data_IF_830702374366
#
_entry.id   IF_830702374366
#
_cell.length_a   1.000
_cell.length_b   1.000
_cell.length_c   1.000
_cell.angle_alpha   90.00
_cell.angle_beta   90.00
_cell.angle_gamma   90.00
#
_symmetry.space_group_name_H-M   'P 1'
#
loop_
_entity.id
_entity.type
_entity.pdbx_description
1 polymer ?
#
# COMPACT_ATOMS: atom_id res chain seq x y z
N UNK A 1 83.25 -2.57 -20.57
CA UNK A 1 82.79 -1.63 -19.60
C UNK A 1 81.65 -1.43 -19.28
N UNK A 2 81.00 -1.92 -18.10
CA UNK A 2 81.26 -1.79 -16.54
C UNK A 2 80.21 -0.69 -16.65
N UNK A 3 78.63 -0.64 -16.09
CA UNK A 3 78.22 -0.25 -14.60
C UNK A 3 76.74 -0.72 -14.70
N UNK A 4 76.35 -1.24 -13.96
CA UNK A 4 75.37 -1.41 -13.48
C UNK A 4 75.11 -0.39 -12.47
N UNK A 5 73.84 0.39 -11.88
CA UNK A 5 73.47 0.39 -10.62
C UNK A 5 72.32 -0.16 -10.13
N UNK A 6 72.29 -0.80 -8.71
CA UNK A 6 71.51 -1.30 -7.72
C UNK A 6 70.44 -0.60 -7.23
N UNK A 7 69.33 -1.48 -6.46
CA UNK A 7 67.81 -1.00 -6.32
C UNK A 7 67.75 -0.34 -5.17
N UNK A 8 66.40 0.24 -4.82
CA UNK A 8 65.61 0.77 -3.73
C UNK A 8 64.81 1.81 -4.02
N UNK A 9 63.92 1.95 -4.24
CA UNK A 9 62.71 2.41 -3.32
C UNK A 9 61.35 1.81 -3.48
N UNK A 10 61.24 0.96 -2.24
CA UNK A 10 59.90 0.85 -1.57
C UNK A 10 58.97 1.83 -1.06
N UNK A 11 58.66 2.54 -2.13
CA UNK A 11 57.41 3.45 -2.01
C UNK A 11 55.67 2.28 -1.34
N UNK A 12 55.64 2.58 -0.04
CA UNK A 12 54.38 1.62 0.63
C UNK A 12 53.02 2.19 -0.18
N UNK A 13 52.61 1.23 -0.66
CA UNK A 13 51.33 1.62 -1.32
C UNK A 13 50.29 0.69 -0.23
N UNK A 14 50.08 2.76 -0.16
CA UNK A 14 48.53 2.26 0.83
C UNK A 14 47.77 1.67 0.43
N UNK A 15 47.29 0.22 1.37
CA UNK A 15 45.84 -0.24 0.74
C UNK A 15 45.05 0.78 1.32
N UNK A 16 44.27 1.26 0.19
CA UNK A 16 42.99 1.52 0.43
C UNK A 16 42.11 0.02 0.56
N UNK A 17 41.94 0.44 1.97
CA UNK A 17 40.57 -0.51 1.73
C UNK A 17 39.01 0.09 1.37
N UNK A 18 39.37 -0.47 0.16
CA UNK A 18 37.98 -0.65 -0.54
C UNK A 18 36.51 -0.86 -0.38
N UNK A 19 35.86 -0.12 0.51
CA UNK A 19 34.82 -0.65 1.50
C UNK A 19 33.84 -1.05 0.05
N UNK A 20 33.57 -2.51 0.04
CA UNK A 20 32.84 -3.72 -0.93
C UNK A 20 31.57 -2.66 -1.01
N UNK A 21 31.11 -1.54 -1.83
CA UNK A 21 30.25 -1.04 -2.39
C UNK A 21 28.88 -2.48 -3.01
N UNK A 22 28.42 -2.81 -1.81
CA UNK A 22 26.84 -4.17 -2.03
C UNK A 22 25.89 -3.38 -3.66
N UNK A 23 26.40 -3.24 -4.60
CA UNK A 23 25.59 -2.89 -5.28
C UNK A 23 24.14 -3.75 -5.74
N UNK A 24 23.35 -2.78 -4.95
CA UNK A 24 21.98 -3.57 -5.28
C UNK A 24 21.11 -3.64 -3.57
N UNK A 25 21.62 -3.37 -2.51
CA UNK A 25 21.03 -3.42 -1.26
C UNK A 25 20.06 -2.85 -0.93
N UNK A 26 18.57 -3.27 -0.40
CA UNK A 26 17.89 -2.06 0.34
C UNK A 26 18.72 -0.59 0.89
N UNK A 27 18.74 0.42 0.92
CA UNK A 27 18.67 1.69 1.52
C UNK A 27 17.83 1.43 2.53
N UNK A 28 18.15 1.78 4.18
CA UNK A 28 16.98 2.19 5.22
C UNK A 28 18.05 2.73 6.04
N UNK A 29 17.23 4.11 6.21
CA UNK A 29 17.70 5.10 7.45
C UNK A 29 15.93 4.57 8.49
N UNK A 30 16.92 4.62 9.68
CA UNK A 30 15.64 4.65 11.11
C UNK A 30 16.02 5.83 11.86
N UNK A 31 14.62 6.12 11.85
CA UNK A 31 14.38 7.55 12.77
C UNK A 31 13.78 7.31 13.85
N UNK A 32 14.52 7.55 15.25
CA UNK A 32 13.21 7.28 16.50
C UNK A 32 13.87 8.02 17.49
N UNK A 33 13.52 8.64 18.41
CA UNK A 33 14.28 9.61 19.33
C UNK A 33 14.92 8.46 20.57
N UNK A 34 14.42 7.17 20.81
CA UNK A 34 15.21 6.17 21.80
C UNK A 34 16.67 4.97 20.98
N UNK A 35 17.43 5.38 21.70
CA UNK A 35 19.11 4.83 21.09
C UNK A 35 18.25 3.44 21.04
N UNK A 36 17.83 2.99 22.66
CA UNK A 36 17.96 0.94 22.42
C UNK A 36 17.25 0.95 20.62
N UNK A 37 16.37 1.26 20.96
CA UNK A 37 15.12 0.74 19.29
C UNK A 37 15.88 1.54 18.21
N UNK A 38 16.66 2.35 18.23
CA UNK A 38 17.18 2.55 16.64
C UNK A 38 18.48 0.88 16.46
N UNK A 39 18.54 0.96 17.61
CA UNK A 39 20.05 -0.17 17.54
C UNK A 39 19.38 -1.48 17.74
N UNK A 40 18.27 -1.54 18.07
CA UNK A 40 17.45 -3.08 18.05
C UNK A 40 16.99 -3.07 16.64
N UNK A 41 16.21 -1.83 15.87
CA UNK A 41 15.74 -1.82 14.23
C UNK A 41 17.44 -2.13 13.29
N UNK A 42 18.38 -1.68 13.78
CA UNK A 42 19.43 -1.57 12.85
C UNK A 42 20.18 -3.09 12.68
N UNK A 43 20.25 -3.47 14.25
CA UNK A 43 20.68 -5.08 14.11
C UNK A 43 19.77 -6.41 13.65
N UNK A 44 18.56 -5.68 13.40
CA UNK A 44 17.51 -6.47 12.85
C UNK A 44 16.96 -6.23 10.95
N UNK A 45 17.13 -4.85 10.61
CA UNK A 45 17.78 -4.50 9.03
C UNK A 45 19.16 -5.55 9.01
N UNK A 46 20.06 -5.15 9.59
CA UNK A 46 21.67 -5.43 9.13
C UNK A 46 21.62 -7.10 9.57
N UNK A 47 20.76 -7.86 9.68
CA UNK A 47 20.71 -9.55 9.55
C UNK A 47 19.99 -9.51 7.92
N UNK A 48 19.69 -9.05 7.75
CA UNK A 48 19.36 -9.33 6.28
C UNK A 48 20.60 -8.72 5.24
N UNK A 49 21.09 -9.71 4.34
CA UNK A 49 21.98 -8.98 3.34
C UNK A 49 21.93 -8.76 2.53
N UNK A 50 20.49 -8.62 2.22
CA UNK A 50 19.71 -7.45 0.71
C UNK A 50 19.85 -6.09 1.49
N UNK A 51 19.95 -5.90 2.51
CA UNK A 51 19.89 -4.19 3.48
C UNK A 51 20.68 -4.21 3.63
N UNK A 52 21.28 -2.61 3.90
CA UNK A 52 21.82 -1.79 4.46
C UNK A 52 21.14 -0.60 5.24
N UNK A 53 21.36 -0.36 6.30
CA UNK A 53 21.36 0.88 7.11
C UNK A 53 22.04 1.99 6.97
N UNK A 54 21.80 3.18 5.74
CA UNK A 54 22.37 4.23 5.39
C UNK A 54 22.59 4.86 6.46
N UNK A 55 21.56 5.56 7.29
CA UNK A 55 21.55 6.35 8.73
C UNK A 55 20.46 5.94 9.44
N UNK A 56 21.06 6.60 11.17
CA UNK A 56 20.21 6.47 12.12
C UNK A 56 20.54 8.00 12.76
N UNK A 57 19.14 8.08 12.70
CA UNK A 57 18.55 9.91 13.44
C UNK A 57 18.09 9.63 14.64
N UNK A 58 18.35 10.39 15.64
CA UNK A 58 17.59 10.45 16.94
C UNK A 58 16.64 11.65 17.01
N UNK A 59 16.19 12.43 15.65
CA UNK A 59 15.35 13.76 15.25
C UNK A 59 14.66 13.57 14.09
N UNK A 60 13.72 14.22 13.75
CA UNK A 60 13.46 14.44 12.50
C UNK A 60 14.36 15.31 11.82
N UNK A 61 14.88 16.54 12.24
CA UNK A 61 15.82 17.54 11.41
C UNK A 61 16.94 16.35 10.67
N UNK A 62 17.37 15.86 12.03
CA UNK A 62 18.52 15.63 11.72
C UNK A 62 18.25 13.83 10.83
N UNK A 63 17.30 13.72 10.45
CA UNK A 63 17.01 12.75 9.33
C UNK A 63 16.88 13.43 8.25
N UNK A 64 15.98 14.34 7.96
CA UNK A 64 16.34 15.21 6.93
C UNK A 64 17.27 15.66 6.35
N UNK A 65 17.90 16.39 6.88
CA UNK A 65 19.52 16.81 6.72
C UNK A 65 20.83 15.21 6.22
N UNK A 66 20.27 14.54 6.65
CA UNK A 66 20.79 13.16 6.20
C UNK A 66 20.79 12.50 4.60
N UNK A 67 19.37 12.53 4.97
CA UNK A 67 18.49 12.10 3.44
C UNK A 67 19.09 12.88 2.57
N UNK A 68 19.19 14.01 2.57
CA UNK A 68 19.97 14.96 1.71
C UNK A 68 21.15 14.61 0.78
N UNK A 69 22.64 14.14 1.66
CA UNK A 69 23.52 13.60 1.92
C UNK A 69 23.59 11.85 1.26
N UNK A 70 22.82 11.07 2.07
CA UNK A 70 22.71 9.59 1.87
C UNK A 70 21.50 9.68 1.79
N UNK A 71 20.68 9.32 0.18
CA UNK A 71 19.54 9.11 -0.06
C UNK A 71 18.96 7.53 0.79
N UNK A 72 17.86 7.41 0.69
CA UNK A 72 17.22 6.07 1.39
C UNK A 72 16.32 5.81 0.61
N UNK A 73 16.10 4.39 0.55
CA UNK A 73 14.93 3.57 0.10
C UNK A 73 13.90 3.51 0.63
N UNK A 74 13.85 3.36 1.71
CA UNK A 74 13.02 3.10 2.94
C UNK A 74 13.60 4.20 4.03
N UNK A 75 12.27 4.38 4.71
CA UNK A 75 12.95 5.35 6.01
C UNK A 75 11.47 4.68 7.33
N UNK A 76 12.04 3.98 8.22
CA UNK A 76 11.27 3.70 9.24
C UNK A 76 11.34 4.77 10.42
N UNK A 77 10.31 5.15 10.47
CA UNK A 77 9.74 6.78 11.18
C UNK A 77 9.40 6.69 12.29
N UNK A 78 9.45 6.79 13.53
CA UNK A 78 8.84 7.14 14.87
C UNK A 78 7.94 8.40 14.55
N UNK A 79 7.15 8.05 14.65
CA UNK A 79 5.96 9.99 15.00
C UNK A 79 5.95 10.53 15.52
N UNK A 80 6.64 9.93 17.33
CA UNK A 80 6.35 10.74 18.71
C UNK A 80 7.84 10.52 19.17
N UNK A 81 8.43 11.97 18.96
CA UNK A 81 9.14 12.01 19.05
C UNK A 81 9.14 13.83 19.13
N UNK A 82 10.54 13.98 20.46
CA UNK A 82 10.44 15.60 20.99
C UNK A 82 10.78 16.24 19.53
N UNK A 83 10.23 17.42 19.53
CA UNK A 83 10.84 18.67 18.37
C UNK A 83 9.51 18.67 17.57
N UNK A 84 10.23 18.49 16.38
CA UNK A 84 9.54 18.29 14.98
C UNK A 84 8.99 16.71 15.18
N UNK A 85 7.91 16.76 15.47
CA UNK A 85 7.32 15.10 15.32
C UNK A 85 7.47 14.49 14.34
N UNK A 86 7.13 13.12 13.86
CA UNK A 86 7.53 12.20 12.83
C UNK A 86 6.51 12.71 11.78
N UNK A 87 5.08 13.10 12.33
CA UNK A 87 4.21 13.45 11.48
C UNK A 87 4.45 14.52 10.47
N UNK A 88 4.61 15.74 11.70
CA UNK A 88 5.01 17.19 11.12
C UNK A 88 6.36 16.95 9.95
N UNK A 89 7.42 16.10 10.10
CA UNK A 89 8.64 15.97 8.99
C UNK A 89 8.05 14.95 8.24
N UNK A 90 7.08 14.66 7.57
CA UNK A 90 6.81 13.49 6.66
C UNK A 90 7.01 13.65 5.24
N UNK A 91 6.14 14.97 5.42
CA UNK A 91 6.31 15.94 3.81
C UNK A 91 7.56 15.86 3.53
N UNK A 92 8.13 16.22 4.44
CA UNK A 92 9.47 17.23 4.32
C UNK A 92 10.23 15.91 3.59
N UNK A 93 10.28 14.57 4.48
CA UNK A 93 10.81 13.48 4.31
C UNK A 93 10.09 13.04 2.83
N UNK A 94 9.55 12.87 2.56
CA UNK A 94 9.21 12.49 1.47
C UNK A 94 9.48 13.71 0.10
N UNK A 95 9.65 14.61 -0.06
CA UNK A 95 9.91 15.74 -0.84
C UNK A 95 12.10 15.21 -0.37
N UNK A 96 12.20 14.75 -0.05
CA UNK A 96 13.98 14.40 -0.60
C UNK A 96 14.06 13.55 -1.72
N UNK A 97 13.58 12.58 -1.92
CA UNK A 97 12.95 11.69 -3.06
C UNK A 97 11.73 11.26 -3.72
N UNK A 98 11.45 11.13 -4.96
CA UNK A 98 9.83 10.80 -5.50
C UNK A 98 9.83 9.02 -5.16
N UNK A 99 11.16 8.42 -4.87
CA UNK A 99 11.37 6.60 -4.66
C UNK A 99 11.16 6.80 -3.09
N UNK A 100 11.45 7.29 -2.49
CA UNK A 100 11.69 7.56 -0.76
C UNK A 100 10.23 6.57 -0.12
N UNK A 101 10.58 5.49 0.56
CA UNK A 101 9.29 5.15 1.18
C UNK A 101 9.15 5.17 2.29
N UNK A 102 8.00 5.53 3.16
CA UNK A 102 8.36 5.53 4.56
C UNK A 102 7.22 5.06 5.14
N UNK A 103 8.02 3.60 6.33
CA UNK A 103 7.07 2.62 6.98
C UNK A 103 7.07 3.05 8.67
N UNK A 104 6.05 3.68 8.97
CA UNK A 104 5.84 4.36 10.39
C UNK A 104 5.80 3.53 11.04
N UNK A 105 6.34 3.56 12.19
CA UNK A 105 6.37 2.67 13.72
C UNK A 105 5.66 3.35 14.87
N UNK A 106 5.04 3.20 15.04
CA UNK A 106 4.26 3.84 16.20
C UNK A 106 3.35 3.11 17.66
N UNK A 107 3.42 3.62 18.91
CA UNK A 107 2.83 3.07 19.40
C UNK A 107 1.02 2.61 19.51
N UNK A 108 1.00 1.81 20.57
CA UNK A 108 -0.45 1.11 20.36
C UNK A 108 -1.27 2.10 21.46
N UNK A 109 -1.46 3.50 21.02
CA UNK A 109 -2.19 4.54 21.63
C UNK A 109 -3.39 4.82 21.12
N UNK A 110 -4.41 5.23 21.86
CA UNK A 110 -4.97 6.22 20.63
C UNK A 110 -4.87 7.34 19.96
N UNK A 111 -4.29 7.97 20.56
CA UNK A 111 -3.39 8.89 19.61
C UNK A 111 -2.43 8.42 19.00
N UNK A 112 -1.87 7.47 19.08
CA UNK A 112 -0.55 7.05 18.19
C UNK A 112 -1.57 6.28 17.14
N UNK A 113 -2.94 6.01 16.97
CA UNK A 113 -3.90 5.68 16.00
C UNK A 113 -4.16 6.86 14.92
N UNK A 114 -4.46 7.62 15.86
CA UNK A 114 -5.03 9.03 14.90
C UNK A 114 -3.22 9.55 14.04
N UNK A 115 -2.28 9.78 14.94
CA UNK A 115 -0.98 10.63 14.11
C UNK A 115 -1.31 8.75 12.85
N UNK A 116 -1.06 7.86 13.10
CA UNK A 116 -0.44 6.97 12.54
C UNK A 116 -1.52 7.10 10.87
N UNK A 117 -3.15 6.95 11.17
CA UNK A 117 -3.36 7.00 9.92
C UNK A 117 -3.46 8.39 9.06
N UNK A 118 -3.34 9.29 10.22
CA UNK A 118 -3.21 10.78 9.40
C UNK A 118 -1.37 10.83 8.91
N UNK A 119 -0.49 10.21 9.15
CA UNK A 119 0.97 9.74 8.23
C UNK A 119 0.53 9.07 6.95
N UNK A 120 -0.26 7.76 6.94
CA UNK A 120 -0.64 7.39 6.05
C UNK A 120 -1.44 7.66 4.92
N UNK A 121 -2.56 8.73 5.15
CA UNK A 121 -3.24 9.86 4.35
C UNK A 121 -2.48 11.02 3.95
N UNK A 122 -1.44 10.91 4.48
CA UNK A 122 0.17 12.05 3.94
C UNK A 122 0.87 11.27 2.96
N UNK A 123 0.67 10.11 2.91
CA UNK A 123 1.64 9.70 1.94
C UNK A 123 2.83 8.43 2.51
N UNK A 124 2.65 8.22 3.82
CA UNK A 124 2.97 6.78 4.38
C UNK A 124 2.87 6.11 3.72
N UNK A 125 3.31 5.34 3.40
CA UNK A 125 3.72 4.11 2.38
C UNK A 125 2.76 2.41 3.47
N UNK A 126 3.25 2.43 4.85
CA UNK A 126 2.56 1.47 5.88
C UNK A 126 2.69 1.93 7.07
N UNK A 127 2.33 0.71 8.06
CA UNK A 127 2.63 1.22 9.54
C UNK A 127 2.71 -0.07 10.05
N UNK A 128 3.76 0.16 11.46
CA UNK A 128 3.67 -1.39 12.12
C UNK A 128 3.98 -0.88 13.55
N UNK A 129 3.71 -1.54 14.24
CA UNK A 129 3.20 -1.06 15.73
C UNK A 129 4.60 -1.71 16.28
N UNK A 130 5.32 -0.79 17.30
CA UNK A 130 6.24 -0.72 18.50
C UNK A 130 5.71 -1.97 19.46
N UNK A 131 6.38 -2.75 19.57
CA UNK A 131 6.30 -3.89 20.43
C UNK A 131 6.47 -3.52 21.70
N UNK A 132 5.60 -4.34 22.73
CA UNK A 132 5.61 -3.97 23.93
C UNK A 132 7.35 -4.50 24.37
N UNK A 133 8.24 -4.07 25.81
CA UNK A 133 8.93 -4.21 26.02
C UNK A 133 8.87 -6.24 26.07
N UNK A 134 10.18 -6.44 25.78
CA UNK A 134 10.27 -8.14 25.35
C UNK A 134 9.54 -8.49 24.10
N UNK A 135 8.99 -7.63 23.31
CA UNK A 135 8.17 -7.85 21.84
C UNK A 135 9.10 -8.28 20.59
N UNK A 136 10.23 -7.59 20.66
CA UNK A 136 11.25 -7.92 19.90
C UNK A 136 11.79 -9.23 19.15
N UNK A 137 10.68 -9.99 19.13
CA UNK A 137 11.01 -10.75 18.49
C UNK A 137 11.36 -11.57 17.36
N UNK A 138 11.64 -12.95 16.74
CA UNK A 138 12.29 -13.24 15.29
C UNK A 138 10.57 -12.82 14.47
N UNK A 139 9.21 -13.25 14.82
CA UNK A 139 7.94 -12.81 14.46
C UNK A 139 8.21 -11.15 13.85
N UNK A 140 7.90 -10.50 14.72
CA UNK A 140 8.57 -8.98 14.57
C UNK A 140 9.44 -8.87 13.72
N UNK A 141 10.94 -9.27 13.68
CA UNK A 141 11.86 -9.41 12.76
C UNK A 141 11.18 -9.57 11.52
N UNK A 142 10.43 -10.37 11.50
CA UNK A 142 10.45 -11.28 9.95
C UNK A 142 9.07 -10.49 9.45
N UNK A 143 8.34 -9.60 10.06
CA UNK A 143 7.44 -8.81 9.50
C UNK A 143 7.85 -7.73 8.90
N UNK A 144 8.68 -7.15 10.21
CA UNK A 144 9.76 -5.91 9.38
C UNK A 144 10.59 -5.65 7.73
N UNK A 145 11.18 -6.96 8.17
CA UNK A 145 12.11 -7.32 7.09
C UNK A 145 10.95 -7.62 5.79
N UNK A 146 10.20 -7.85 5.99
CA UNK A 146 9.11 -8.52 5.12
C UNK A 146 8.80 -7.07 4.26
N UNK A 147 7.99 -6.23 5.20
CA UNK A 147 7.52 -4.83 4.68
C UNK A 147 8.57 -4.11 4.32
N UNK A 148 10.05 -4.11 4.97
CA UNK A 148 11.10 -3.36 4.01
C UNK A 148 11.61 -4.05 2.48
N UNK A 149 10.93 -5.12 2.50
CA UNK A 149 11.60 -6.03 1.70
C UNK A 149 10.80 -5.33 -0.06
N UNK A 150 9.25 -5.51 0.79
CA UNK A 150 8.21 -4.71 -0.12
C UNK A 150 8.47 -3.32 -0.95
N UNK A 151 8.84 -2.59 0.08
CA UNK A 151 8.69 -1.30 0.28
C UNK A 151 10.04 -1.19 -0.86
N UNK A 152 10.85 -1.92 -0.76
CA UNK A 152 12.57 -1.57 -1.21
C UNK A 152 12.67 -2.18 -3.07
N UNK A 153 11.87 -3.03 -2.86
CA UNK A 153 12.35 -3.94 -4.11
C UNK A 153 11.20 -3.08 -5.57
N UNK A 154 10.64 -2.88 -5.24
CA UNK A 154 9.18 -1.94 -6.35
C UNK A 154 9.97 -0.91 -7.35
N UNK A 155 10.98 -0.70 -7.22
CA UNK A 155 12.13 0.35 -7.68
C UNK A 155 13.14 -0.24 -8.86
N UNK A 156 13.32 -1.49 -8.29
CA UNK A 156 14.38 -2.29 -8.83
C UNK A 156 13.49 -3.43 -10.07
N UNK A 157 12.88 -3.93 -9.05
CA UNK A 157 11.49 -5.45 -9.94
C UNK A 157 10.73 -4.77 -10.99
N UNK A 158 10.43 -3.65 -11.13
CA UNK A 158 9.43 -2.91 -11.86
C UNK A 158 9.84 -2.75 -13.03
N UNK A 159 11.62 -1.73 -12.83
CA UNK A 159 12.68 -1.43 -13.97
C UNK A 159 12.73 -3.30 -14.96
N UNK A 160 12.75 -4.19 -14.04
CA UNK A 160 13.55 -5.87 -14.30
C UNK A 160 12.12 -6.25 -14.95
N UNK A 161 10.90 -5.62 -14.72
CA UNK A 161 9.37 -6.46 -15.01
C UNK A 161 9.10 -5.79 -16.31
N UNK A 162 9.29 -4.64 -16.70
CA UNK A 162 9.63 -3.92 -17.81
C UNK A 162 9.74 -4.43 -19.21
N UNK A 163 11.16 -5.62 -18.86
CA UNK A 163 12.56 -6.07 -19.80
C UNK A 163 11.56 -7.04 -20.20
N UNK A 164 11.19 -8.07 -19.05
CA UNK A 164 10.36 -9.10 -19.44
C UNK A 164 8.63 -8.90 -20.48
N UNK A 165 8.06 -7.69 -19.99
CA UNK A 165 7.02 -7.86 -20.57
C UNK A 165 7.19 -6.77 -21.90
N UNK A 166 8.21 -6.22 -22.56
CA UNK A 166 8.35 -6.00 -23.77
C UNK A 166 7.71 -7.06 -24.10
N UNK A 167 6.70 -6.72 -25.67
CA UNK A 167 5.80 -7.59 -26.70
C UNK A 167 6.78 -7.46 -27.48
N UNK A 168 6.98 -8.72 -27.92
CA UNK A 168 8.34 -8.59 -29.18
C UNK A 168 6.99 -7.77 -30.32
N UNK A 169 7.69 -6.75 -30.51
CA UNK A 169 7.63 -5.99 -31.96
C UNK A 169 6.45 -5.80 -32.25
N UNK A 170 5.22 -5.57 -31.68
CA UNK A 170 3.46 -5.30 -32.78
C UNK A 170 3.30 -3.61 -32.09
N UNK A 171 2.89 -2.76 -32.99
CA UNK A 171 2.80 -1.48 -32.95
C UNK A 171 1.63 -1.68 -31.91
N UNK A 172 1.59 -0.65 -30.90
CA UNK A 172 1.04 -0.39 -29.71
C UNK A 172 -0.34 -0.50 -29.92
N UNK A 173 -1.24 -0.71 -29.57
CA UNK A 173 -2.42 -1.08 -29.41
C UNK A 173 -2.63 0.09 -28.73
N UNK A 174 -3.36 0.89 -29.46
CA UNK A 174 -4.15 2.11 -29.07
C UNK A 174 -5.27 1.01 -27.93
N UNK A 175 -5.25 0.85 -27.31
CA UNK A 175 -6.43 0.47 -26.00
C UNK A 175 -7.66 1.59 -26.70
N UNK A 176 -8.74 0.67 -26.37
CA UNK A 176 -10.30 1.08 -26.92
C UNK A 176 -10.00 2.76 -25.76
N UNK A 177 -10.56 3.72 -26.40
CA UNK A 177 -10.96 4.90 -25.83
C UNK A 177 -12.11 4.65 -24.90
N UNK A 178 -11.50 5.23 -23.51
CA UNK A 178 -12.18 5.10 -22.14
C UNK A 178 -13.83 4.94 -21.86
N UNK A 179 -14.33 5.06 -22.89
CA UNK A 179 -15.90 4.24 -23.47
C UNK A 179 -16.17 3.32 -24.06
N UNK A 180 -15.21 2.74 -24.96
CA UNK A 180 -15.61 1.80 -25.90
C UNK A 180 -15.60 0.51 -25.29
N UNK A 181 -14.95 -0.01 -24.08
CA UNK A 181 -15.06 -1.12 -23.14
C UNK A 181 -15.74 -1.63 -22.15
N UNK A 182 -16.24 -0.03 -21.72
CA UNK A 182 -17.44 -0.18 -20.60
C UNK A 182 -18.59 -1.09 -20.49
N UNK A 183 -19.09 -0.86 -22.16
CA UNK A 183 -20.63 -1.13 -21.66
C UNK A 183 -20.38 -2.87 -22.47
N UNK A 184 -19.82 -3.69 -21.47
CA UNK A 184 -20.20 -5.10 -21.42
C UNK A 184 -20.53 -5.38 -20.56
N UNK A 185 -20.25 -4.87 -19.58
CA UNK A 185 -21.10 -5.19 -18.00
C UNK A 185 -21.95 -4.86 -17.56
N UNK A 186 -22.86 -5.79 -16.85
CA UNK A 186 -24.17 -5.27 -16.42
C UNK A 186 -23.91 -3.70 -15.52
N UNK A 187 -24.96 -2.79 -15.20
CA UNK A 187 -24.52 -1.50 -14.90
C UNK A 187 -24.07 -1.80 -13.03
N UNK A 188 -23.13 -1.52 -12.57
CA UNK A 188 -22.42 -2.03 -11.41
C UNK A 188 -23.78 -1.24 -10.62
N UNK A 189 -24.22 -2.17 -9.00
CA UNK A 189 -24.95 -1.13 -8.03
C UNK A 189 -23.94 -2.04 -6.69
N UNK A 190 -23.34 -1.87 -6.66
CA UNK A 190 -21.75 -1.71 -5.69
C UNK A 190 -20.55 -1.02 -5.86
N UNK A 191 -19.88 -0.25 -5.55
CA UNK A 191 -18.59 -0.44 -5.74
C UNK A 191 -17.71 -0.95 -4.08
N UNK A 192 -16.76 -1.98 -4.67
CA UNK A 192 -15.91 -2.97 -3.72
C UNK A 192 -14.26 -2.34 -3.56
N UNK A 193 -13.98 -2.15 -2.76
CA UNK A 193 -12.32 -1.57 -3.05
C UNK A 193 -11.59 -2.67 -1.81
N UNK A 194 -10.99 -3.20 -2.55
CA UNK A 194 -9.49 -3.76 -1.59
C UNK A 194 -8.15 -2.97 -1.73
N UNK A 195 -7.59 -3.14 -0.45
CA UNK A 195 -6.14 -1.85 -0.35
C UNK A 195 -5.27 -3.06 0.89
N UNK A 196 -4.15 -2.51 0.85
CA UNK A 196 -3.38 -2.54 2.14
C UNK A 196 -2.14 -1.53 1.84
N UNK A 197 -0.71 -1.88 2.27
CA UNK A 197 0.32 -1.33 2.15
C UNK A 197 0.32 0.41 0.74
N UNK A 198 0.52 1.26 1.37
CA UNK A 198 -0.07 2.38 -0.06
C UNK A 198 -1.74 2.76 -0.16
N UNK A 199 -2.46 1.53 0.58
CA UNK A 199 -3.86 1.73 -0.01
C UNK A 199 -4.87 2.95 0.60
N UNK A 200 -4.10 3.62 1.73
CA UNK A 200 -5.05 4.31 2.54
C UNK A 200 -4.65 5.78 2.26
N UNK A 201 -3.66 5.96 1.57
CA UNK A 201 -3.34 7.41 0.78
C UNK A 201 -4.12 7.27 -0.69
N UNK A 202 -3.83 6.27 -1.47
CA UNK A 202 -4.58 5.96 -3.09
C UNK A 202 -6.04 5.97 -2.53
N UNK A 203 -6.69 5.26 -1.90
CA UNK A 203 -8.17 5.51 -1.48
C UNK A 203 -8.79 6.61 -0.93
N UNK A 204 -8.02 7.65 -0.32
CA UNK A 204 -8.32 8.83 0.09
C UNK A 204 -8.04 10.13 -1.61
N UNK A 205 -6.93 9.63 -2.03
CA UNK A 205 -7.19 10.64 -3.62
C UNK A 205 -8.57 9.98 -4.24
N UNK A 206 -8.77 8.96 -4.65
CA UNK A 206 -9.83 8.26 -5.22
C UNK A 206 -11.18 8.90 -4.71
N UNK A 207 -11.29 8.67 -3.50
CA UNK A 207 -12.42 8.85 -3.28
C UNK A 207 -12.49 10.56 -2.88
N UNK A 208 -12.05 11.18 -2.84
CA UNK A 208 -11.70 12.76 -3.15
C UNK A 208 -12.45 13.05 -4.24
N UNK A 209 -11.44 12.37 -5.13
CA UNK A 209 -12.40 12.88 -6.86
C UNK A 209 -13.94 12.08 -7.06
N UNK A 210 -14.42 11.35 -6.07
CA UNK A 210 -15.81 11.28 -6.20
C UNK A 210 -16.81 12.33 -6.22
N UNK A 211 -17.61 12.16 -6.97
CA UNK A 211 -18.51 13.60 -6.59
C UNK A 211 -19.64 13.25 -5.70
N UNK A 212 -20.57 14.05 -4.94
CA UNK A 212 -21.71 14.03 -4.14
C UNK A 212 -22.65 12.92 -4.97
N UNK A 213 -22.65 13.08 -6.09
CA UNK A 213 -24.04 12.42 -6.97
C UNK A 213 -23.39 11.49 -7.35
N UNK A 214 -22.29 10.42 -7.41
CA UNK A 214 -21.92 9.21 -6.54
C UNK A 214 -22.53 8.30 -5.74
N UNK A 215 -23.57 7.25 -6.05
CA UNK A 215 -24.61 7.34 -4.98
C UNK A 215 -24.44 5.52 -4.91
N UNK A 216 -23.55 4.71 -5.63
CA UNK A 216 -23.39 3.55 -5.26
C UNK A 216 -22.92 3.26 -3.69
N UNK A 217 -23.28 2.26 -3.01
CA UNK A 217 -22.71 2.26 -1.82
C UNK A 217 -21.06 1.26 -1.91
N UNK A 218 -20.31 1.99 -1.22
CA UNK A 218 -18.79 1.63 -1.02
C UNK A 218 -18.49 0.65 -0.16
N UNK A 219 -18.04 -0.53 -0.39
CA UNK A 219 -17.60 -1.60 0.74
C UNK A 219 -16.16 -1.19 0.52
N UNK A 220 -15.35 -1.22 1.54
CA UNK A 220 -13.89 -1.29 1.39
C UNK A 220 -13.28 -2.46 2.80
N UNK A 221 -12.39 -2.73 1.88
CA UNK A 221 -11.57 -4.20 2.86
C UNK A 221 -9.83 -3.78 2.74
N UNK A 222 -9.58 -2.76 3.94
CA UNK A 222 -8.12 -2.28 4.22
C UNK A 222 -7.47 -3.16 5.21
N UNK A 223 -6.27 -3.63 4.58
CA UNK A 223 -5.38 -4.58 6.01
C UNK A 223 -5.10 -3.70 7.09
N UNK A 224 -5.66 -3.86 8.19
CA UNK A 224 -5.41 -2.58 8.91
C UNK A 224 -6.10 -3.66 10.38
N UNK A 225 -5.20 -3.84 11.54
CA UNK A 225 -5.45 -4.35 12.88
C UNK A 225 -6.96 -3.76 12.88
N UNK A 226 -7.78 -4.25 14.06
CA UNK A 226 -9.25 -4.04 14.25
C UNK A 226 -9.15 -2.50 15.29
N UNK A 227 -7.70 -2.07 16.05
CA UNK A 227 -7.57 -1.36 16.66
C UNK A 227 -7.91 0.24 16.14
N UNK A 228 -7.82 0.00 14.53
CA UNK A 228 -6.89 1.24 13.90
C UNK A 228 -8.87 1.24 13.47
N UNK A 229 -9.40 0.07 12.87
CA UNK A 229 -11.05 0.78 12.33
C UNK A 229 -11.83 1.98 12.76
N UNK A 230 -12.18 2.31 14.21
CA UNK A 230 -12.82 3.17 14.38
C UNK A 230 -12.47 4.78 13.87
N UNK A 231 -10.51 4.72 14.20
CA UNK A 231 -10.14 6.07 13.86
C UNK A 231 -10.23 6.17 11.84
N UNK A 232 -9.93 4.89 11.43
CA UNK A 232 -10.14 4.55 10.04
C UNK A 232 -11.40 5.02 9.04
N UNK A 233 -12.43 4.57 9.61
CA UNK A 233 -13.70 4.98 9.25
C UNK A 233 -14.12 6.80 9.78
N UNK A 234 -13.77 7.33 10.45
CA UNK A 234 -13.54 8.91 10.83
C UNK A 234 -13.01 9.44 9.96
N UNK A 235 -11.53 8.71 9.64
CA UNK A 235 -10.89 9.87 8.47
C UNK A 235 -11.47 9.56 6.86
N UNK A 236 -12.20 8.63 6.61
CA UNK A 236 -12.78 8.12 5.45
C UNK A 236 -13.81 8.98 5.40
N UNK A 237 -14.62 9.28 6.49
CA UNK A 237 -15.56 9.56 6.15
C UNK A 237 -15.43 11.51 5.85
N UNK A 238 -14.56 12.30 6.98
CA UNK A 238 -14.14 13.49 6.60
C UNK A 238 -13.31 13.34 5.16
N UNK A 239 -12.58 12.58 4.97
CA UNK A 239 -12.08 12.61 3.65
C UNK A 239 -12.98 12.60 2.17
N UNK A 240 -14.11 12.02 2.38
CA UNK A 240 -15.13 11.48 1.12
C UNK A 240 -16.40 12.51 1.48
N UNK A 241 -16.36 12.44 2.78
CA UNK A 241 -17.74 13.71 2.89
C UNK A 241 -19.25 12.62 3.28
N UNK A 242 -18.72 11.32 3.22
CA UNK A 242 -19.98 9.88 2.82
C UNK A 242 -20.09 9.87 4.30
N UNK A 243 -21.14 9.71 4.83
CA UNK A 243 -21.21 8.61 6.09
C UNK A 243 -20.65 7.01 6.05
N UNK A 244 -19.65 7.39 6.97
CA UNK A 244 -18.60 5.84 6.59
C UNK A 244 -18.95 5.10 8.31
N UNK A 245 -19.07 3.71 8.46
CA UNK A 245 -19.22 2.69 9.29
C UNK A 245 -18.38 1.57 9.39
N UNK A 246 -18.05 1.15 10.31
CA UNK A 246 -17.98 -0.09 10.20
C UNK A 246 -18.63 -1.19 10.07
N UNK A 247 -18.48 -2.00 9.14
CA UNK A 247 -19.72 -3.27 8.77
C UNK A 247 -19.69 -4.46 9.34
N UNK A 248 -20.74 -4.43 10.85
CA UNK A 248 -20.86 -5.55 11.69
C UNK A 248 -21.53 -6.63 10.79
N UNK A 249 -21.80 -7.58 11.26
CA UNK A 249 -22.61 -8.93 10.95
C UNK A 249 -24.12 -8.53 10.93
N UNK A 250 -24.46 -8.51 9.36
CA UNK A 250 -26.28 -7.97 9.91
C UNK A 250 -26.30 -6.58 9.77
N UNK A 251 -25.08 -5.41 9.57
CA UNK A 251 -25.30 -4.39 8.89
C UNK A 251 -25.92 -4.44 7.74
N UNK A 252 -26.97 -3.17 7.50
CA UNK A 252 -27.14 -3.09 5.82
C UNK A 252 -26.31 -2.27 5.12
N UNK A 253 -26.16 -2.06 4.07
CA UNK A 253 -25.35 -1.73 2.66
C UNK A 253 -26.50 -0.85 1.90
N UNK A 254 -26.11 0.16 2.00
CA UNK A 254 -26.75 1.76 2.03
C UNK A 254 -26.01 2.51 0.73
N UNK A 255 -26.85 3.06 -0.43
CA UNK A 255 -26.33 3.72 -1.28
C UNK A 255 -26.00 5.34 -0.85
N UNK A 256 -24.82 5.35 -1.24
CA UNK A 256 -24.19 6.89 -0.76
C UNK A 256 -23.20 6.54 0.89
N UNK A 257 -23.33 5.50 1.00
CA UNK A 257 -22.44 5.25 2.43
C UNK A 257 -21.15 4.28 1.63
N UNK A 258 -20.42 4.55 3.16
CA UNK A 258 -18.95 3.58 2.78
C UNK A 258 -19.28 2.68 4.02
N UNK A 259 -18.88 1.47 3.96
CA UNK A 259 -19.16 0.04 4.98
C UNK A 259 -17.43 -0.11 4.79
N UNK A 260 -16.74 -0.48 6.04
CA UNK A 260 -15.83 -0.68 6.30
C UNK A 260 -15.37 -2.12 6.87
N UNK A 261 -14.63 -2.68 6.53
CA UNK A 261 -14.52 -4.21 7.17
C UNK A 261 -14.29 -3.73 8.60
N UNK A 262 -14.49 -5.09 9.61
CA UNK A 262 -14.47 -5.34 10.79
C UNK A 262 -13.13 -4.71 11.42
N UNK A 263 -11.79 -6.14 10.63
CA UNK A 263 -10.55 -5.83 11.24
C UNK A 263 -10.43 -6.79 11.87
N UNK A 264 -11.45 -7.80 12.58
CA UNK A 264 -11.49 -8.83 13.47
C UNK A 264 -12.17 -10.29 12.72
N UNK A 265 -12.87 -9.96 11.06
CA UNK A 265 -13.39 -10.90 10.46
C UNK A 265 -13.61 -10.44 8.75
N UNK A 266 -13.46 -11.16 7.89
CA UNK A 266 -13.71 -11.00 6.87
C UNK A 266 -15.19 -10.56 6.73
N UNK A 267 -15.15 -9.42 5.89
CA UNK A 267 -16.56 -8.51 5.43
C UNK A 267 -16.90 -9.63 4.02
N UNK A 268 -17.94 -10.29 4.21
CA UNK A 268 -18.85 -10.59 3.17
C UNK A 268 -20.39 -10.25 2.76
N UNK A 269 -21.25 -10.32 1.86
CA UNK A 269 -22.44 -9.83 1.36
C UNK A 269 -23.17 -11.04 0.84
N UNK A 270 -24.32 -10.32 1.98
CA UNK A 270 -25.31 -11.41 1.37
C UNK A 270 -26.79 -10.84 1.14
N UNK A 271 -27.52 -11.18 -0.07
CA UNK A 271 -29.01 -10.70 -0.63
C UNK A 271 -30.22 -11.01 0.31
N UNK A 272 -30.79 -10.17 0.79
CA UNK A 272 -31.69 -10.18 1.75
C UNK A 272 -32.94 -9.63 1.42
N UNK A 273 -33.97 -10.27 0.34
CA UNK A 273 -34.79 -9.49 -0.42
C UNK A 273 -34.00 -8.60 -1.71
N UNK A 274 -34.42 -7.37 -1.58
CA UNK A 274 -34.32 -6.17 -1.96
C UNK A 274 -32.77 -5.46 -1.52
N UNK A 275 -32.55 -5.96 0.01
CA UNK A 275 -31.49 -5.15 0.52
C UNK A 275 -29.88 -6.07 0.22
N UNK A 276 -28.95 -5.61 0.28
CA UNK A 276 -27.94 -5.97 1.14
C UNK A 276 -27.10 -5.79 2.39
N UNK A 277 -26.74 -6.82 2.61
CA UNK A 277 -26.32 -6.80 4.32
C UNK A 277 -25.26 -7.55 4.40
N UNK A 278 -23.98 -6.45 5.17
CA UNK A 278 -22.80 -7.48 5.32
C UNK A 278 -22.91 -8.44 6.25
N UNK A 279 -22.18 -9.69 6.27
CA UNK A 279 -21.99 -10.55 7.04
C UNK A 279 -20.09 -10.59 7.76
N UNK A 280 -19.87 -11.09 8.84
CA UNK A 280 -18.29 -11.15 9.00
C UNK A 280 -18.70 -12.70 9.02
N UNK A 281 -17.49 -12.87 8.62
CA UNK A 281 -16.71 -14.58 8.86
C UNK A 281 -15.22 -14.59 8.85
N UNK A 282 -15.01 -15.26 10.14
CA UNK A 282 -13.46 -15.80 10.72
C UNK A 282 -12.45 -16.77 10.39
N UNK A 283 -12.95 -17.60 8.95
CA UNK A 283 -12.53 -18.77 8.44
C UNK A 283 -11.29 -18.30 7.91
N UNK A 284 -10.01 -18.98 8.24
CA UNK A 284 -8.26 -18.58 8.09
C UNK A 284 -9.09 -18.49 6.49
N UNK A 285 -8.01 -17.12 5.62
CA UNK A 285 -7.56 -17.23 4.25
C UNK A 285 -6.56 -17.95 3.76
N UNK A 286 -6.46 -18.38 2.52
CA UNK A 286 -5.03 -18.34 2.01
C UNK A 286 -4.54 -17.23 1.69
N UNK A 287 -4.87 -16.11 1.73
CA UNK A 287 -3.79 -15.19 1.84
C UNK A 287 -2.97 -14.76 3.10
N UNK A 288 -4.00 -15.30 4.52
CA UNK A 288 -3.14 -14.96 5.76
C UNK A 288 -3.70 -13.71 6.51
N UNK A 289 -4.20 -12.93 5.43
CA UNK A 289 -4.71 -11.41 5.68
C UNK A 289 -6.07 -11.62 6.46
N UNK A 290 -6.21 -10.62 7.64
CA UNK A 290 -7.57 -10.30 8.35
C UNK A 290 -7.73 -9.36 8.61
N UNK A 291 -8.96 -8.54 8.02
CA UNK A 291 -9.66 -8.92 6.73
C UNK A 291 -8.50 -9.03 5.61
N UNK A 292 -9.62 -9.90 4.97
CA UNK A 292 -9.49 -10.35 3.44
C UNK A 292 -10.27 -9.91 2.13
N UNK A 293 -9.52 -9.53 1.39
CA UNK A 293 -10.45 -9.13 -0.18
C UNK A 293 -11.30 -9.95 -0.51
N UNK A 294 -10.77 -11.41 -0.80
CA UNK A 294 -11.31 -12.10 -1.49
C UNK A 294 -12.71 -12.41 -1.08
N UNK A 295 -13.07 -12.55 0.23
CA UNK A 295 -14.33 -13.52 0.65
C UNK A 295 -15.88 -12.08 0.43
N UNK A 296 -14.31 -11.08 0.01
CA UNK A 296 -16.08 -9.50 -0.13
C UNK A 296 -15.99 -9.76 -1.29
N UNK A 297 -15.18 -10.15 -2.08
CA UNK A 297 -15.80 -9.95 -4.15
C UNK A 297 -16.05 -11.17 -3.99
N UNK A 298 -16.20 -11.99 -3.51
CA UNK A 298 -16.39 -13.88 -3.65
C UNK A 298 -17.87 -13.88 -3.33
N UNK A 299 -18.31 -13.07 -2.41
CA UNK A 299 -19.37 -13.02 -1.98
C UNK A 299 -20.66 -11.70 -2.54
N UNK A 300 -19.64 -10.56 -3.56
CA UNK A 300 -20.65 -9.92 -3.93
C UNK A 300 -20.61 -10.62 -5.59
N UNK A 301 -19.79 -11.27 -6.10
CA UNK A 301 -20.17 -11.78 -7.01
C UNK A 301 -21.70 -12.66 -7.32
N UNK A 302 -21.93 -13.11 -5.90
CA UNK A 302 -23.27 -14.28 -6.04
C UNK A 302 -24.45 -13.12 -5.78
N UNK A 303 -24.00 -12.09 -4.78
CA UNK A 303 -25.23 -11.53 -4.04
C UNK A 303 -25.25 -10.49 -5.04
N UNK A 304 -25.19 -10.24 -6.02
CA UNK A 304 -25.35 -9.11 -7.20
C UNK A 304 -24.78 -9.49 -8.22
N UNK A 305 -24.86 -10.97 -8.70
CA UNK A 305 -25.27 -11.70 -9.68
C UNK A 305 -23.73 -10.43 -11.09
N UNK A 306 -22.83 -10.61 -10.25
CA UNK A 306 -21.74 -9.47 -11.12
C UNK A 306 -21.74 -8.46 -11.65
N UNK A 307 -23.18 -7.36 -11.12
CA UNK A 307 -23.61 -5.99 -11.03
C UNK A 307 -22.24 -5.18 -9.86
N UNK A 308 -21.07 -5.64 -10.36
CA UNK A 308 -19.79 -5.35 -8.98
C UNK A 308 -18.83 -4.57 -9.66
N UNK A 309 -18.71 -3.37 -9.32
CA UNK A 309 -17.21 -2.43 -9.80
C UNK A 309 -16.21 -2.85 -8.49
N UNK A 310 -14.98 -3.13 -9.08
CA UNK A 310 -14.27 -3.81 -7.81
C UNK A 310 -12.81 -2.83 -8.45
N UNK A 311 -12.30 -1.97 -7.43
CA UNK A 311 -10.82 -1.53 -7.34
C UNK A 311 -9.88 -2.40 -6.85
N UNK A 312 -8.90 -3.13 -7.28
CA UNK A 312 -7.58 -3.32 -6.29
C UNK A 312 -6.94 -1.83 -6.55
N UNK A 313 -6.45 -1.40 -4.68
CA UNK A 313 -5.31 -0.50 -5.00
C UNK A 313 -4.08 -1.41 -4.13
N UNK A 314 -2.56 -0.31 -4.02
CA UNK A 314 -1.71 -0.55 -3.64
C UNK A 314 -1.78 -1.71 -2.43
N UNK A 315 -1.12 -2.66 -2.34
CA UNK A 315 -1.23 -3.51 -1.42
C UNK A 315 -0.15 -4.89 -1.64
N UNK A 316 0.31 -5.56 -0.78
CA UNK A 316 1.26 -6.37 -1.15
C UNK A 316 0.70 -7.28 -0.79
N UNK A 317 1.39 -8.53 -1.21
CA UNK A 317 0.81 -10.07 -1.59
C UNK A 317 -0.13 -9.68 -3.03
N UNK A 318 -1.12 -11.07 -2.79
CA UNK A 318 -2.20 -11.25 -3.63
C UNK A 318 -3.69 -11.63 -3.67
N UNK A 319 -3.57 -10.58 -2.64
CA UNK A 319 -5.59 -10.82 -1.77
C UNK A 319 -6.08 -9.98 -2.86
N UNK A 320 -7.19 -10.62 -2.70
CA UNK A 320 -8.11 -10.01 -3.97
C UNK A 320 -7.94 -10.51 -5.07
N UNK A 321 -7.19 -11.34 -5.75
CA UNK A 321 -7.11 -11.79 -6.83
C UNK A 321 -7.62 -12.96 -7.04
N UNK A 322 -8.37 -14.12 -6.28
CA UNK A 322 -9.30 -15.13 -6.58
C UNK A 322 -10.66 -14.48 -6.57
N UNK A 323 -11.14 -13.41 -5.49
CA UNK A 323 -12.26 -13.06 -5.40
C UNK A 323 -12.42 -12.07 -6.70
N UNK A 324 -11.18 -11.55 -6.89
CA UNK A 324 -11.51 -10.96 -8.74
C UNK A 324 -11.60 -11.75 -9.43
N UNK A 325 -11.05 -12.80 -9.68
CA UNK A 325 -11.22 -13.78 -10.74
C UNK A 325 -12.62 -14.64 -10.54
N UNK A 326 -13.81 -14.57 -9.27
CA UNK A 326 -15.06 -15.55 -9.09
C UNK A 326 -15.70 -13.64 -9.58
N UNK A 327 -15.53 -12.40 -9.26
CA UNK A 327 -16.51 -11.42 -9.85
C UNK A 327 -16.02 -11.63 -11.42
N UNK A 328 -15.21 -11.48 -11.86
CA UNK A 328 -14.56 -11.50 -13.36
C UNK A 328 -15.47 -12.70 -14.04
N UNK A 329 -15.63 -13.76 -13.49
CA UNK A 329 -16.92 -14.33 -14.19
C UNK A 329 -18.01 -14.89 -14.26
N UNK A 330 -18.60 -14.18 -13.21
CA UNK A 330 -19.96 -13.54 -12.84
C UNK A 330 -20.27 -12.45 -13.53
N UNK A 331 -19.52 -11.78 -14.41
CA UNK A 331 -19.74 -10.65 -15.22
C UNK A 331 -19.58 -8.90 -14.76
N UNK A 332 -18.65 -8.95 -13.80
CA UNK A 332 -18.43 -7.75 -12.81
C UNK A 332 -17.06 -6.96 -13.50
N UNK A 333 -17.05 -5.61 -13.11
CA UNK A 333 -16.05 -5.11 -13.44
C UNK A 333 -14.62 -5.14 -12.43
N UNK A 334 -13.18 -4.94 -13.30
CA UNK A 334 -12.12 -5.09 -11.96
C UNK A 334 -11.95 -3.81 -12.80
N UNK A 335 -11.47 -2.65 -11.55
CA UNK A 335 -10.25 -1.62 -12.09
C UNK A 335 -8.85 -2.44 -10.98
N UNK A 336 -7.62 -2.06 -11.44
CA UNK A 336 -6.34 -1.91 -10.53
C UNK A 336 -5.66 -0.80 -10.73
N UNK A 337 -5.13 0.06 -9.84
CA UNK A 337 -3.77 0.92 -9.32
C UNK A 337 -2.96 0.67 -10.01
N UNK A 338 -2.51 1.50 -11.08
CA UNK A 338 -1.35 1.40 -11.99
C UNK A 338 0.32 1.03 -10.91
N UNK A 339 1.29 0.60 -11.59
CA UNK A 339 2.63 0.30 -10.94
C UNK A 339 3.62 1.74 -10.66
N UNK A 340 3.53 2.89 -10.94
CA UNK A 340 3.92 4.01 -10.77
C UNK A 340 3.48 4.62 -10.00
N UNK A 341 1.71 4.84 -9.30
CA UNK A 341 1.34 4.98 -8.06
C UNK A 341 1.55 4.52 -7.18
N UNK A 342 1.63 3.07 -7.02
CA UNK A 342 1.52 2.38 -6.20
C UNK A 342 2.85 2.64 -5.23
N UNK A 343 2.59 2.40 -3.92
CA UNK A 343 3.54 2.12 -2.99
C UNK A 343 4.10 0.69 -2.61
N UNK A 344 3.31 -0.27 -3.11
CA UNK A 344 3.55 -1.89 -3.52
C UNK A 344 2.49 -2.28 -4.34
N UNK A 345 3.01 -2.25 -5.88
CA UNK A 345 1.95 -3.09 -6.51
C UNK A 345 1.78 -4.61 -6.89
N UNK A 346 2.00 -5.19 -5.65
CA UNK A 346 1.54 -6.41 -5.43
C UNK A 346 -0.21 -6.94 -5.81
N UNK A 347 -0.82 -6.31 -5.18
CA UNK A 347 -2.15 -7.08 -5.24
C UNK A 347 -2.86 -6.73 -6.59
N UNK A 348 -2.87 -4.91 -6.38
CA UNK A 348 -2.89 -4.78 -8.16
C UNK A 348 -2.59 -5.00 -9.05
N UNK A 349 -1.34 -5.41 -9.30
CA UNK A 349 -0.08 -6.40 -9.96
C UNK A 349 -0.37 -7.65 -10.36
N UNK A 350 -1.06 -8.49 -9.35
CA UNK A 350 -1.65 -10.13 -9.14
C UNK A 350 -2.49 -10.02 -9.83
N UNK A 351 -3.75 -9.05 -9.64
CA UNK A 351 -4.73 -8.51 -10.70
C UNK A 351 -5.01 -8.20 -12.36
N UNK A 352 -4.20 -7.53 -12.30
CA UNK A 352 -3.25 -7.58 -13.75
C UNK A 352 -2.79 -8.04 -14.23
N UNK A 353 -1.46 -9.02 -13.95
CA UNK A 353 -1.16 -10.01 -14.77
C UNK A 353 -1.90 -11.56 -14.66
N UNK A 354 -2.84 -11.44 -14.24
CA UNK A 354 -4.19 -12.80 -14.47
C UNK A 354 -5.03 -12.12 -15.40
N UNK A 355 -4.52 -11.06 -16.04
CA UNK A 355 -5.75 -10.27 -17.03
C UNK A 355 -7.12 -10.51 -16.84
N UNK A 356 -7.44 -9.79 -15.53
CA UNK A 356 -8.98 -9.61 -14.68
C UNK A 356 -8.97 -8.13 -14.79
N UNK A 357 -7.88 -6.83 -14.93
CA UNK A 357 -8.23 -5.65 -14.70
C UNK A 357 -8.41 -4.97 -15.95
N UNK A 358 -9.80 -4.74 -16.17
CA UNK A 358 -10.84 -3.56 -17.33
C UNK A 358 -9.73 -2.40 -17.32
N UNK A 359 -9.28 -1.77 -16.39
CA UNK A 359 -8.13 -0.68 -16.44
C UNK A 359 -7.45 -0.70 -15.42
N UNK A 360 -6.23 -0.18 -15.74
CA UNK A 360 -5.07 0.07 -14.98
C UNK A 360 -4.84 1.35 -14.64
N UNK A 361 -4.82 2.59 -14.19
CA UNK A 361 -4.52 3.67 -13.94
C UNK A 361 -4.04 4.13 -12.23
N UNK A 362 -4.01 5.53 -12.52
CA UNK A 362 -3.84 6.74 -10.73
C UNK A 362 -5.07 6.33 -10.31
N UNK A 363 -5.21 6.57 -8.62
CA UNK A 363 -6.39 6.41 -8.49
C UNK A 363 -7.73 7.35 -8.65
N UNK A 364 -6.83 8.75 -9.09
CA UNK A 364 -8.00 9.95 -9.70
C UNK A 364 -8.61 9.25 -11.13
N UNK A 365 -7.95 9.19 -11.88
CA UNK A 365 -8.11 8.34 -13.46
C UNK A 365 -9.46 7.33 -12.94
N UNK A 366 -8.73 6.26 -11.72
CA UNK A 366 -10.11 5.26 -12.08
C UNK A 366 -11.25 6.19 -10.92
N UNK A 367 -11.23 7.42 -10.04
CA UNK A 367 -12.02 7.95 -9.65
C UNK A 367 -13.51 8.14 -11.02
N UNK A 368 -12.55 9.15 -12.11
CA UNK A 368 -12.86 9.42 -13.28
C UNK A 368 -13.77 8.19 -14.02
N UNK A 369 -13.23 7.46 -14.10
CA UNK A 369 -13.30 6.55 -15.33
C UNK A 369 -14.60 5.22 -13.94
N UNK A 370 -15.01 5.61 -12.96
CA UNK A 370 -15.79 4.99 -12.04
C UNK A 370 -17.01 6.28 -12.16
N UNK A 371 -17.14 7.29 -12.40
CA UNK A 371 -17.82 8.56 -12.49
C UNK A 371 -18.47 8.05 -13.83
N UNK A 372 -17.99 7.89 -14.69
CA UNK A 372 -18.15 7.49 -16.43
C UNK A 372 -19.42 6.31 -16.49
N UNK A 373 -18.84 5.28 -15.30
CA UNK A 373 -19.36 4.33 -15.33
C UNK A 373 -21.17 4.42 -14.74
N UNK A 374 -21.32 5.23 -13.80
CA UNK A 374 -22.45 5.27 -13.15
C UNK A 374 -23.03 6.73 -13.31
N UNK A 375 -23.56 6.93 -14.39
CA UNK A 375 -24.27 8.34 -14.68
C UNK A 375 -25.00 8.91 -13.84
N UNK A 376 -24.93 10.17 -13.27
CA UNK A 376 -25.55 11.27 -12.59
C UNK A 376 -27.30 10.83 -12.43
N UNK A 377 -28.25 10.83 -11.26
CA UNK A 377 -29.41 10.56 -11.17
C UNK A 377 -29.93 11.18 -11.94
N UNK A 378 -30.53 10.88 -13.18
CA UNK A 378 -31.75 11.64 -13.83
C UNK A 378 -32.31 13.06 -12.77
N UNK A 379 -32.25 14.06 -12.98
CA UNK A 379 -32.83 15.10 -12.11
C UNK A 379 -34.37 14.69 -12.26
N UNK A 380 -35.26 14.41 -10.97
CA UNK A 380 -36.63 14.32 -11.02
C UNK A 380 -37.37 15.04 -11.07
#
# INVERSE_FOLDING_TARGET
>A
MSGAPSPADRGATAEHKRSGEIRGGIRVMIVDDSLTVRTIFKRMVESDRQMVVTGTASSAERAIVQLKGAPADVVLLDLEMPGMGGLEALPQILATSDDVQVLVVSSLTQDGAEHTLAALSTGAADTMLKPRPGGFNEDYRSQLLGKIRALGRDTAEAIGLEAEIAPAGGPARKGPRPGERLLRGKRPEVLAVGASTGGIHALNLMLRALTPEFDLPILVTQHLPSSFMPVFARQIEIASGRRTHIADDGTPIRPGEIAIATGHGHMMVERRGDDLVARVCADPMPSGCLPSVDPMLSSLAEACEGRVLAVILSGMGRDGAEGAAALHRAGGTIYAQDAETSAVWGMPGAVAKADLATLIAPPEMLAEAIMALVPAPLAR
#
